data_IF_437902381556
#
_entry.id   IF_437902381556
#
_cell.length_a   1.000
_cell.length_b   1.000
_cell.length_c   1.000
_cell.angle_alpha   90.00
_cell.angle_beta   90.00
_cell.angle_gamma   90.00
#
_symmetry.space_group_name_H-M   'P 1'
#
loop_
_entity.id
_entity.type
_entity.pdbx_description
1 polymer ?
#
# COMPACT_ATOMS: atom_id res chain seq x y z
N UNK A 1 17.04 37.86 -8.76
CA UNK A 1 15.95 37.31 -8.09
C UNK A 1 15.58 36.75 -8.92
N UNK A 2 16.25 35.52 -7.75
CA UNK A 2 16.24 33.70 -8.64
C UNK A 2 14.65 33.39 -8.72
N UNK A 3 14.32 33.04 -10.14
CA UNK A 3 13.30 32.03 -10.85
C UNK A 3 13.09 30.98 -9.83
N UNK A 4 12.67 31.02 -8.70
CA UNK A 4 12.71 29.71 -8.07
C UNK A 4 11.11 29.31 -8.36
N UNK A 5 11.03 29.31 -9.45
CA UNK A 5 9.31 29.39 -10.32
C UNK A 5 9.26 28.41 -11.35
N UNK A 6 9.70 27.27 -11.55
CA UNK A 6 9.27 26.35 -12.80
C UNK A 6 10.20 24.81 -11.71
N UNK A 7 9.40 24.64 -10.84
CA UNK A 7 9.98 23.04 -10.39
C UNK A 7 8.64 22.67 -10.62
N UNK A 8 8.37 21.69 -12.20
CA UNK A 8 7.65 21.21 -12.63
C UNK A 8 6.64 20.33 -12.02
N UNK A 9 5.42 20.78 -11.78
CA UNK A 9 4.20 19.81 -10.97
C UNK A 9 4.25 18.87 -11.42
N UNK A 10 5.12 17.72 -11.57
CA UNK A 10 4.57 16.30 -11.49
C UNK A 10 3.77 15.91 -9.99
N UNK A 11 2.77 15.19 -10.37
CA UNK A 11 1.59 14.73 -9.00
C UNK A 11 2.48 13.75 -8.80
N UNK A 12 3.53 14.16 -7.59
CA UNK A 12 3.96 12.73 -6.87
C UNK A 12 3.22 12.13 -5.58
N UNK A 13 2.57 10.66 -5.56
CA UNK A 13 2.18 10.37 -4.13
C UNK A 13 3.72 9.73 -3.68
N UNK A 14 3.67 10.28 -2.30
CA UNK A 14 4.85 9.82 -1.73
C UNK A 14 3.69 8.69 -0.41
N UNK A 15 4.02 7.78 -0.05
CA UNK A 15 3.90 6.00 0.55
C UNK A 15 4.78 5.64 1.52
N UNK A 16 4.48 5.80 2.65
CA UNK A 16 5.45 4.95 3.52
C UNK A 16 4.68 4.13 4.41
N UNK A 17 5.14 2.86 4.17
CA UNK A 17 4.88 1.58 5.23
C UNK A 17 5.61 1.26 6.19
N UNK A 18 5.45 1.16 7.37
CA UNK A 18 6.15 0.93 8.39
C UNK A 18 4.95 0.15 9.58
N UNK A 19 5.47 -0.79 10.20
CA UNK A 19 4.81 -1.82 11.23
C UNK A 19 3.71 -0.94 12.17
N UNK A 20 4.59 0.45 12.59
CA UNK A 20 3.91 1.89 13.41
C UNK A 20 4.43 2.89 13.07
N UNK A 21 3.62 3.80 13.41
CA UNK A 21 4.23 5.34 12.93
C UNK A 21 5.44 5.78 13.69
N UNK A 22 5.24 4.91 14.88
CA UNK A 22 6.66 5.79 15.92
C UNK A 22 8.07 5.04 15.14
N UNK A 23 7.89 3.79 13.76
CA UNK A 23 9.13 3.97 13.42
C UNK A 23 9.82 4.62 12.34
N UNK A 24 8.88 5.68 12.71
CA UNK A 24 9.65 6.68 11.25
C UNK A 24 10.09 7.95 12.19
N UNK A 25 11.04 8.76 11.94
CA UNK A 25 11.46 9.73 12.43
C UNK A 25 10.51 10.87 12.90
N UNK A 26 10.50 11.77 13.69
CA UNK A 26 9.36 12.74 13.67
C UNK A 26 9.17 13.79 12.32
N UNK A 27 10.22 14.03 11.92
CA UNK A 27 10.91 15.10 10.93
C UNK A 27 10.35 14.15 9.76
N UNK A 28 10.61 12.95 9.64
CA UNK A 28 10.05 12.45 8.50
C UNK A 28 8.64 12.15 8.66
N UNK A 29 8.00 11.48 9.57
CA UNK A 29 6.59 11.57 10.17
C UNK A 29 5.60 12.99 9.49
N UNK A 30 6.44 14.49 9.72
CA UNK A 30 5.31 15.57 9.47
C UNK A 30 5.74 15.47 7.89
N UNK A 31 6.59 15.29 7.04
CA UNK A 31 6.30 15.37 5.88
C UNK A 31 4.97 14.29 5.19
N UNK A 32 4.69 13.38 5.75
CA UNK A 32 3.31 12.64 4.98
C UNK A 32 2.19 13.93 5.52
N UNK A 33 1.16 14.33 4.91
CA UNK A 33 0.04 14.95 4.90
C UNK A 33 -1.33 13.79 5.34
N UNK A 34 -0.99 12.67 5.74
CA UNK A 34 -1.78 11.83 5.62
C UNK A 34 -1.28 10.49 6.62
N UNK A 35 -2.09 9.83 8.03
CA UNK A 35 -1.58 8.48 8.40
C UNK A 35 -2.60 7.72 8.30
N UNK A 36 -2.78 6.46 7.65
CA UNK A 36 -3.61 5.14 7.52
C UNK A 36 -2.98 4.12 8.41
N UNK A 37 -4.15 4.08 9.76
CA UNK A 37 -3.45 2.54 10.54
C UNK A 37 -3.90 1.70 9.97
N UNK A 38 -3.18 0.50 9.35
CA UNK A 38 -3.54 -0.89 9.15
C UNK A 38 -3.89 -1.83 10.20
N UNK A 39 -5.15 -1.88 10.72
CA UNK A 39 -5.24 -2.96 11.46
C UNK A 39 -5.58 -4.64 11.21
N UNK A 40 -5.37 -5.44 11.85
CA UNK A 40 -5.69 -7.01 11.57
C UNK A 40 -6.95 -7.12 10.63
N UNK A 41 -6.47 -8.30 9.57
CA UNK A 41 -7.94 -8.75 8.85
C UNK A 41 -9.29 -9.06 10.05
N UNK A 42 -10.43 -8.35 9.49
CA UNK A 42 -11.78 -9.12 9.98
C UNK A 42 -11.72 -10.28 9.80
N UNK A 43 -12.77 -11.55 10.38
CA UNK A 43 -12.64 -12.83 9.42
C UNK A 43 -13.66 -12.46 7.92
N UNK A 44 -14.47 -11.83 7.67
CA UNK A 44 -15.03 -11.64 6.50
C UNK A 44 -13.77 -11.10 5.45
N UNK A 45 -12.85 -10.50 6.11
CA UNK A 45 -11.58 -10.37 4.80
C UNK A 45 -11.30 -11.57 4.92
N UNK A 46 -10.38 -11.83 5.75
CA UNK A 46 -9.50 -13.04 5.70
C UNK A 46 -10.13 -14.60 4.87
N UNK A 47 -11.89 -14.85 5.04
CA UNK A 47 -12.27 -15.86 4.34
C UNK A 47 -12.62 -15.43 3.00
N UNK A 48 -12.71 -13.81 2.92
CA UNK A 48 -12.58 -13.55 1.22
C UNK A 48 -11.31 -13.46 0.64
N UNK A 49 -10.07 -13.35 1.15
CA UNK A 49 -8.84 -13.28 0.77
C UNK A 49 -8.40 -15.05 0.22
N UNK A 50 -9.00 -15.77 1.34
CA UNK A 50 -8.30 -17.38 1.09
C UNK A 50 -8.84 -17.83 0.18
N UNK A 51 -10.61 -17.56 0.09
CA UNK A 51 -11.15 -18.22 -1.03
C UNK A 51 -10.82 -17.60 -2.55
N UNK A 52 -10.24 -16.58 -2.20
CA UNK A 52 -9.86 -15.91 -3.89
C UNK A 52 -8.50 -16.48 -4.17
N UNK A 53 -7.76 -17.30 -3.06
CA UNK A 53 -6.19 -17.51 -3.18
C UNK A 53 -6.76 -18.69 -3.78
N UNK A 54 -7.58 -19.79 -3.20
CA UNK A 54 -7.88 -21.14 -3.69
C UNK A 54 -8.63 -21.47 -5.00
N UNK A 55 -9.29 -20.13 -4.86
CA UNK A 55 -10.07 -20.08 -6.90
C UNK A 55 -9.02 -19.75 -7.79
N UNK A 56 -7.88 -18.78 -7.60
CA UNK A 56 -6.52 -18.86 -8.41
C UNK A 56 -6.13 -19.94 -8.92
N UNK A 57 -5.57 -20.99 -7.44
CA UNK A 57 -4.86 -21.96 -7.44
C UNK A 57 -5.61 -23.19 -8.52
N UNK A 58 -7.26 -23.13 -8.26
CA UNK A 58 -7.60 -24.31 -8.60
C UNK A 58 -7.81 -23.43 -10.61
N UNK A 59 -7.35 -22.40 -10.75
CA UNK A 59 -7.91 -22.22 -12.13
C UNK A 59 -6.63 -22.38 -13.27
N UNK A 60 -5.10 -22.05 -12.17
CA UNK A 60 -3.81 -22.45 -12.69
C UNK A 60 -4.31 -23.77 -12.66
N UNK A 61 -4.29 -24.62 -12.16
CA UNK A 61 -4.37 -25.81 -12.19
C UNK A 61 -4.53 -26.69 -13.16
N UNK A 62 -5.73 -26.04 -13.94
CA UNK A 62 -7.11 -26.62 -14.97
C UNK A 62 -6.08 -25.95 -16.37
N UNK A 63 -5.06 -24.87 -16.62
CA UNK A 63 -4.31 -24.15 -17.32
C UNK A 63 -3.34 -25.30 -17.60
N UNK A 64 -2.83 -26.07 -16.57
CA UNK A 64 -1.69 -27.55 -16.79
C UNK A 64 -2.14 -28.57 -17.19
N UNK A 65 -3.10 -28.67 -17.47
CA UNK A 65 -3.28 -30.33 -18.05
C UNK A 65 -4.79 -29.95 -19.35
N UNK A 66 -4.12 -28.91 -20.24
CA UNK A 66 -4.75 -28.57 -20.99
C UNK A 66 -3.72 -27.81 -22.55
#
# INVERSE_FOLDING_TARGET
MQDAGKIGRHRVLLIAAADSSEGLPPTLRRCFSREISMGPLTEEQRVKLVSQSLRTASEQRVKKFA
#
